data_IF_984581736586
#
_entry.id   IF_984581736586
#
_cell.length_a   1.000
_cell.length_b   1.000
_cell.length_c   1.000
_cell.angle_alpha   90.00
_cell.angle_beta   90.00
_cell.angle_gamma   90.00
#
_symmetry.space_group_name_H-M   'P 1'
#
loop_
_entity.id
_entity.type
_entity.pdbx_description
1 polymer ?
#
# COMPACT_ATOMS: atom_id res chain seq x y z
N UNK A 1 -9.65 -22.74 -14.96
CA UNK A 1 -8.59 -22.39 -15.30
C UNK A 1 -7.76 -23.37 -16.60
N UNK A 2 -7.86 -24.62 -16.72
CA UNK A 2 -7.60 -25.30 -17.85
C UNK A 2 -8.09 -24.81 -18.86
N UNK A 3 -9.26 -24.63 -19.42
CA UNK A 3 -9.71 -24.07 -20.67
C UNK A 3 -9.16 -22.66 -20.94
N UNK A 4 -8.53 -21.76 -20.46
CA UNK A 4 -8.19 -20.50 -20.76
C UNK A 4 -6.75 -20.20 -20.69
N UNK A 5 -6.06 -21.17 -19.44
CA UNK A 5 -4.61 -20.88 -19.00
C UNK A 5 -4.09 -21.99 -18.84
N UNK A 6 -4.47 -23.34 -19.73
CA UNK A 6 -3.46 -24.46 -19.81
C UNK A 6 -2.24 -24.55 -18.89
N UNK A 7 -0.91 -23.72 -19.41
CA UNK A 7 0.05 -23.56 -18.94
C UNK A 7 0.28 -23.21 -17.43
N UNK A 8 -0.68 -22.77 -17.26
CA UNK A 8 -0.09 -22.01 -15.81
C UNK A 8 -0.99 -22.84 -15.10
N UNK A 9 -2.20 -23.81 -14.98
CA UNK A 9 -2.80 -24.91 -14.63
C UNK A 9 -1.51 -25.86 -14.55
N UNK A 10 -0.42 -26.19 -15.28
CA UNK A 10 -0.10 -27.60 -16.06
C UNK A 10 0.97 -27.16 -14.51
N UNK A 11 1.61 -25.90 -14.79
CA UNK A 11 2.66 -25.37 -13.53
C UNK A 11 2.38 -25.60 -12.18
N UNK A 12 0.90 -24.97 -12.12
CA UNK A 12 0.57 -25.10 -10.32
C UNK A 12 0.45 -26.43 -10.04
N UNK A 13 0.02 -27.34 -11.09
CA UNK A 13 0.05 -28.88 -10.76
C UNK A 13 0.97 -29.89 -9.79
N UNK A 14 2.29 -29.14 -10.70
CA UNK A 14 3.02 -30.05 -10.12
C UNK A 14 3.91 -29.60 -8.82
N UNK A 15 2.92 -28.22 -8.10
CA UNK A 15 2.77 -28.38 -6.36
C UNK A 15 1.88 -28.88 -5.80
N UNK A 16 0.73 -29.41 -6.28
CA UNK A 16 -0.39 -29.45 -5.84
C UNK A 16 -0.37 -30.42 -4.08
N UNK A 17 0.77 -31.04 -4.37
CA UNK A 17 0.81 -32.02 -2.67
C UNK A 17 1.57 -30.98 -1.86
N UNK A 18 2.02 -29.63 -2.09
CA UNK A 18 3.00 -28.88 -1.02
C UNK A 18 2.03 -27.61 -0.92
N UNK A 19 0.65 -27.45 -1.88
CA UNK A 19 0.04 -26.53 -2.02
C UNK A 19 -1.20 -27.01 -1.12
N UNK A 20 -1.45 -28.03 -1.26
CA UNK A 20 -2.42 -28.39 -0.01
C UNK A 20 -1.82 -28.97 1.25
N UNK A 21 -0.68 -28.89 1.69
CA UNK A 21 -0.06 -29.06 2.98
C UNK A 21 0.60 -27.93 4.02
N UNK A 22 0.02 -26.96 3.08
CA UNK A 22 0.35 -25.57 4.01
C UNK A 22 -0.04 -25.36 5.12
N UNK A 23 0.53 -24.48 6.33
CA UNK A 23 0.39 -24.98 7.18
C UNK A 23 -1.19 -23.73 7.76
N UNK A 24 -1.36 -23.10 6.87
CA UNK A 24 -2.54 -21.97 7.69
C UNK A 24 -3.91 -22.69 6.95
N UNK A 25 -4.66 -23.18 8.03
CA UNK A 25 -5.95 -23.39 8.41
C UNK A 25 -6.79 -23.35 7.23
N UNK A 26 -6.95 -21.28 7.50
CA UNK A 26 -7.78 -20.76 6.28
C UNK A 26 -7.61 -21.35 5.05
N UNK A 27 -6.34 -20.94 4.70
CA UNK A 27 -5.82 -21.38 3.73
C UNK A 27 -6.43 -22.94 2.78
N UNK A 28 -5.95 -24.03 4.20
CA UNK A 28 -6.07 -25.16 3.44
C UNK A 28 -7.81 -25.41 3.27
N UNK A 29 -8.73 -25.08 3.85
CA UNK A 29 -10.10 -24.55 4.31
C UNK A 29 -10.20 -24.22 3.43
N UNK A 30 -10.09 -22.87 2.29
CA UNK A 30 -10.47 -22.44 1.32
C UNK A 30 -9.94 -23.77 0.41
N UNK A 31 -8.66 -23.88 -0.08
CA UNK A 31 -8.47 -25.03 -1.21
C UNK A 31 -9.50 -26.04 -1.21
N UNK A 32 -9.91 -27.01 -0.19
CA UNK A 32 -10.59 -27.49 0.06
C UNK A 32 -11.97 -27.73 -0.67
N UNK A 33 -12.67 -26.60 -0.48
CA UNK A 33 -14.25 -25.66 -0.81
C UNK A 33 -14.04 -24.99 -2.18
N UNK A 34 -13.07 -24.89 -2.98
CA UNK A 34 -12.61 -24.57 -4.13
C UNK A 34 -11.58 -25.36 -4.93
N UNK A 35 -10.34 -25.22 -4.83
CA UNK A 35 -8.83 -25.26 -6.29
C UNK A 35 -7.79 -25.44 -4.79
N UNK A 36 -7.00 -26.11 -5.17
CA UNK A 36 -5.56 -26.49 -4.90
C UNK A 36 -4.57 -25.84 -4.69
N UNK A 37 -4.87 -24.63 -5.45
CA UNK A 37 -3.90 -23.68 -5.30
C UNK A 37 -4.67 -22.31 -5.13
N UNK A 38 -5.71 -22.35 -4.26
CA UNK A 38 -6.58 -20.99 -3.71
C UNK A 38 -5.17 -20.53 -2.78
N UNK A 39 -6.04 -18.72 -2.61
CA UNK A 39 -5.04 -18.24 -1.86
C UNK A 39 -6.12 -17.69 -0.79
N UNK A 40 -6.42 -16.86 0.60
CA UNK A 40 -6.42 -15.89 1.34
C UNK A 40 -5.86 -14.77 1.32
N UNK A 41 -6.81 -13.64 1.35
CA UNK A 41 -6.59 -12.05 1.20
C UNK A 41 -6.15 -11.80 -0.01
N UNK A 42 -6.31 -12.07 -0.97
CA UNK A 42 -6.12 -11.64 -2.01
C UNK A 42 -7.54 -11.35 -2.85
N UNK A 43 -7.44 -10.29 -3.61
CA UNK A 43 -9.29 -9.83 -4.31
C UNK A 43 -8.51 -9.16 -5.47
N UNK A 44 -9.74 -8.10 -6.29
CA UNK A 44 -9.35 -7.13 -6.79
C UNK A 44 -8.66 -6.33 -6.45
N UNK A 45 -9.14 -5.68 -5.25
CA UNK A 45 -8.00 -4.55 -4.47
C UNK A 45 -6.84 -5.16 -4.23
N UNK A 46 -5.98 -6.30 -4.32
CA UNK A 46 -4.87 -6.19 -4.72
C UNK A 46 -4.13 -6.32 -5.92
N UNK A 47 -5.15 -5.99 -7.46
CA UNK A 47 -4.10 -5.80 -8.37
C UNK A 47 -5.15 -4.39 -8.91
N UNK A 48 -5.56 -3.33 -8.10
CA UNK A 48 -6.23 -1.94 -8.31
C UNK A 48 -4.80 -1.30 -9.09
N UNK A 49 -5.01 -0.20 -9.88
CA UNK A 49 -4.27 0.42 -10.72
C UNK A 49 -3.30 1.08 -10.02
N UNK A 50 -3.71 2.02 -8.43
CA UNK A 50 -3.34 2.37 -7.66
C UNK A 50 -3.45 2.25 -6.31
N UNK A 51 -2.28 1.69 -5.26
CA UNK A 51 -1.98 1.16 -4.00
C UNK A 51 -1.30 2.36 -3.97
N UNK A 52 -1.59 2.32 -2.51
CA UNK A 52 -0.85 3.05 -1.22
C UNK A 52 -0.67 1.71 -0.26
N UNK A 53 0.60 1.67 -0.29
CA UNK A 53 1.20 0.54 0.24
C UNK A 53 2.26 0.94 1.44
N UNK A 54 2.26 0.92 2.70
CA UNK A 54 3.41 0.62 3.82
C UNK A 54 3.88 -0.76 4.33
N UNK A 55 4.84 -0.27 4.96
CA UNK A 55 5.45 -1.53 5.99
C UNK A 55 4.62 -1.66 7.13
N UNK A 56 4.76 -3.03 7.52
CA UNK A 56 3.98 -3.39 8.28
C UNK A 56 4.95 -3.74 9.40
N UNK A 57 5.93 -4.15 9.29
CA UNK A 57 7.11 -4.57 9.90
C UNK A 57 8.08 -3.35 9.97
N UNK A 58 8.10 -2.24 10.64
CA UNK A 58 9.41 -1.31 10.41
C UNK A 58 8.98 -0.46 12.17
N UNK A 59 10.10 0.67 12.05
CA UNK A 59 10.23 1.12 13.15
C UNK A 59 9.68 2.61 12.67
N UNK A 60 9.28 3.38 11.64
CA UNK A 60 9.15 4.49 10.89
C UNK A 60 7.88 4.41 10.15
N UNK A 61 6.88 5.19 9.98
CA UNK A 61 5.82 4.90 8.88
C UNK A 61 6.49 5.33 7.07
N UNK A 62 6.47 4.87 6.21
CA UNK A 62 6.91 4.85 5.11
C UNK A 62 5.93 4.46 4.54
N UNK A 63 5.55 4.87 3.22
CA UNK A 63 4.48 4.70 2.46
C UNK A 63 4.60 5.12 0.96
N UNK A 64 4.30 4.27 -0.32
CA UNK A 64 4.70 4.56 -1.32
C UNK A 64 3.22 4.24 -2.58
N UNK A 65 3.04 5.04 -3.35
CA UNK A 65 1.98 5.17 -4.14
C UNK A 65 2.82 3.77 -5.41
N UNK A 66 2.09 2.40 -5.22
CA UNK A 66 2.43 1.58 -5.95
C UNK A 66 1.41 1.84 -7.59
N UNK A 67 1.37 1.99 -9.02
CA UNK A 67 1.34 1.82 -10.19
C UNK A 67 1.19 0.58 -10.98
N UNK A 68 1.40 0.33 -11.95
CA UNK A 68 2.01 -0.30 -13.12
C UNK A 68 3.47 0.28 -12.96
N UNK A 69 4.52 -0.72 -13.55
CA UNK A 69 5.55 -0.58 -13.79
C UNK A 69 6.26 -0.99 -15.12
N UNK A 70 7.11 -0.27 -15.70
CA UNK A 70 7.16 -1.03 -16.65
C UNK A 70 9.16 -2.00 -17.03
N UNK A 71 8.70 -2.98 -17.17
CA UNK A 71 9.81 -3.98 -16.54
C UNK A 71 10.24 -4.65 -18.98
N UNK A 72 11.15 -5.83 -18.44
CA UNK A 72 11.51 -5.91 -19.41
C UNK A 72 10.27 -6.64 -20.17
N UNK A 73 9.55 -7.12 -19.69
CA UNK A 73 8.48 -8.40 -20.25
C UNK A 73 6.78 -7.00 -20.42
N UNK A 74 7.04 -5.65 -20.50
CA UNK A 74 6.01 -4.79 -20.61
C UNK A 74 5.86 -3.99 -19.55
N UNK A 75 4.36 -3.83 -19.61
CA UNK A 75 4.09 -2.99 -18.32
C UNK A 75 3.19 -4.10 -17.46
N UNK A 76 3.64 -3.87 -16.25
CA UNK A 76 3.31 -4.93 -14.75
C UNK A 76 2.66 -4.26 -13.80
N UNK A 77 1.62 -4.90 -13.34
CA UNK A 77 1.21 -4.84 -11.84
C UNK A 77 1.86 -5.16 -10.59
N UNK A 78 2.67 -4.27 -10.40
CA UNK A 78 4.06 -4.12 -8.80
C UNK A 78 2.88 -4.97 -7.76
N UNK A 79 3.54 -6.19 -7.17
CA UNK A 79 2.98 -6.82 -6.20
C UNK A 79 3.36 -6.87 -4.91
N UNK A 80 2.99 -6.22 -4.04
CA UNK A 80 3.60 -6.04 -2.76
C UNK A 80 3.77 -7.37 -1.77
N UNK A 81 4.31 -7.37 -1.43
CA UNK A 81 4.71 -8.71 -0.33
C UNK A 81 3.96 -8.75 1.11
N UNK A 82 3.42 -9.78 1.64
CA UNK A 82 2.75 -9.84 3.02
C UNK A 82 3.43 -9.01 4.04
N UNK A 83 4.01 -8.61 4.01
CA UNK A 83 5.31 -7.62 5.14
C UNK A 83 4.96 -6.76 4.82
N UNK A 84 3.70 -5.98 3.72
CA UNK A 84 3.28 -4.85 3.69
C UNK A 84 1.38 -4.62 3.91
N UNK A 85 0.88 -3.27 3.92
CA UNK A 85 -0.36 -3.35 3.91
C UNK A 85 -0.74 -2.47 3.17
N UNK A 86 -2.00 -2.11 2.68
CA UNK A 86 -2.67 -1.47 1.13
C UNK A 86 -3.73 -0.71 1.24
N UNK A 87 -4.18 0.25 0.67
CA UNK A 87 -5.08 1.04 0.30
C UNK A 87 -4.77 0.52 -1.55
N UNK A 88 -6.51 0.50 -1.69
CA UNK A 88 -6.69 0.45 -3.36
C UNK A 88 -7.33 1.96 -3.52
N UNK A 89 -6.99 2.50 -4.64
CA UNK A 89 -8.17 3.97 -4.92
C UNK A 89 -7.94 3.70 -6.48
N UNK A 90 -9.34 4.35 -6.58
CA UNK A 90 -9.07 4.45 -8.59
C UNK A 90 -8.28 5.63 -9.13
N UNK A 91 -8.27 6.73 -8.13
CA UNK A 91 -7.83 7.93 -8.77
C UNK A 91 -6.36 8.38 -8.15
N UNK A 92 -5.37 8.80 -8.97
CA UNK A 92 -3.89 8.84 -8.67
C UNK A 92 -3.53 10.07 -7.60
N UNK A 93 -4.33 10.96 -8.01
CA UNK A 93 -4.04 11.77 -7.20
C UNK A 93 -4.58 11.75 -5.42
N UNK A 94 -5.76 11.16 -5.30
CA UNK A 94 -6.25 10.58 -4.08
C UNK A 94 -5.09 9.65 -3.77
N UNK A 95 -4.40 8.64 -4.45
CA UNK A 95 -3.55 7.68 -3.93
C UNK A 95 -2.11 8.43 -3.52
N UNK A 96 -2.05 9.58 -4.13
CA UNK A 96 -0.88 10.75 -3.41
C UNK A 96 -1.39 11.34 -2.28
N UNK A 97 -2.38 11.79 -2.34
CA UNK A 97 -3.15 12.32 -0.64
C UNK A 97 -2.67 11.48 0.14
N UNK A 98 -3.29 10.46 0.06
CA UNK A 98 -2.98 9.11 1.08
C UNK A 98 -1.81 9.32 1.88
N UNK A 99 -0.76 8.38 0.57
CA UNK A 99 0.59 8.65 0.37
C UNK A 99 1.20 9.54 1.30
N UNK A 100 1.00 11.11 1.33
CA UNK A 100 1.67 12.18 1.29
C UNK A 100 1.03 12.45 2.95
N UNK A 101 -0.31 12.26 3.36
CA UNK A 101 -0.47 12.19 4.90
C UNK A 101 0.39 11.42 5.52
N UNK A 102 0.77 9.74 5.04
CA UNK A 102 0.82 8.42 6.07
C UNK A 102 2.66 8.96 5.53
N UNK A 103 2.68 10.13 5.13
CA UNK A 103 4.24 10.08 5.14
C UNK A 103 4.68 11.40 5.71
N UNK A 104 3.63 11.54 6.44
CA UNK A 104 4.06 13.33 7.05
C UNK A 104 4.29 12.69 9.01
N UNK A 105 5.05 13.82 9.15
CA UNK A 105 5.86 13.83 10.99
C UNK A 105 4.26 13.46 11.89
N UNK A 106 3.52 13.96 11.29
CA UNK A 106 2.12 13.96 12.29
C UNK A 106 1.96 12.57 12.62
N UNK A 107 1.64 11.76 11.38
CA UNK A 107 0.96 10.47 11.61
C UNK A 107 2.36 9.79 12.14
N UNK A 108 3.27 10.04 11.71
CA UNK A 108 4.88 9.18 12.01
C UNK A 108 4.86 9.28 13.90
N UNK A 109 4.56 10.15 14.63
CA UNK A 109 4.88 10.77 15.74
C UNK A 109 3.70 9.83 16.55
N UNK A 110 2.13 10.11 15.94
CA UNK A 110 1.08 9.53 16.21
C UNK A 110 0.67 7.91 16.57
N UNK A 111 1.93 7.56 15.35
CA UNK A 111 1.77 6.20 15.36
C UNK A 111 2.72 5.91 16.26
N UNK A 112 3.47 5.94 16.58
CA UNK A 112 4.70 5.63 17.77
C UNK A 112 4.32 5.86 18.88
N UNK A 113 3.28 6.77 19.12
CA UNK A 113 2.94 7.11 20.46
C UNK A 113 2.39 5.57 21.21
N UNK A 114 1.56 4.81 20.21
CA UNK A 114 0.71 3.74 20.85
C UNK A 114 1.06 2.51 20.11
N UNK A 115 1.96 2.47 19.00
CA UNK A 115 2.46 1.14 18.48
C UNK A 115 3.87 1.13 18.51
N UNK A 116 4.08 -0.03 18.99
CA UNK A 116 5.56 -0.22 19.38
C UNK A 116 6.14 -1.14 17.80
N UNK A 117 7.65 -0.33 18.25
CA UNK A 117 8.60 -0.73 16.76
C UNK A 117 8.01 -1.93 16.62
N UNK A 118 8.55 -2.88 15.41
CA UNK A 118 8.37 -4.45 15.16
C UNK A 118 7.60 -4.73 13.92
N UNK A 119 6.62 -6.08 14.84
CA UNK A 119 6.18 -6.88 13.97
C UNK A 119 4.54 -6.04 13.34
N UNK A 120 4.29 -5.48 14.62
CA UNK A 120 2.75 -4.84 14.13
C UNK A 120 3.00 -3.40 14.33
N UNK A 121 4.13 -2.59 14.13
CA UNK A 121 3.96 -1.15 13.95
C UNK A 121 3.20 -0.37 13.11
N UNK A 122 2.90 -1.12 11.81
CA UNK A 122 2.14 -0.65 10.47
C UNK A 122 1.00 -1.61 10.17
N UNK A 123 0.71 -2.36 11.70
CA UNK A 123 -1.28 -2.71 11.32
C UNK A 123 -1.90 -2.37 10.40
N UNK A 124 -2.82 -3.02 9.63
CA UNK A 124 -3.74 -2.17 9.15
C UNK A 124 -4.94 -1.83 10.50
N UNK A 125 -5.11 -1.96 11.29
CA UNK A 125 -5.48 -1.60 12.51
C UNK A 125 -5.44 -0.12 13.05
N UNK A 126 -3.85 -0.01 13.26
CA UNK A 126 -3.48 1.52 13.03
C UNK A 126 -4.28 2.57 12.60
N UNK A 127 -4.58 2.48 10.94
CA UNK A 127 -5.09 3.55 10.51
C UNK A 127 -6.25 3.59 10.68
N UNK A 128 -7.10 2.69 11.56
CA UNK A 128 -8.20 2.86 12.25
C UNK A 128 -8.81 4.45 13.28
N UNK A 129 -7.53 4.43 13.61
CA UNK A 129 -7.10 5.43 14.62
C UNK A 129 -6.98 7.00 14.27
N UNK A 130 -6.53 6.72 12.73
CA UNK A 130 -6.18 8.20 11.77
C UNK A 130 -7.90 8.71 11.35
N UNK A 131 -7.97 10.03 11.46
CA UNK A 131 -9.19 10.35 11.28
C UNK A 131 -8.87 11.38 9.81
N UNK A 132 -9.02 10.33 8.78
CA UNK A 132 -8.15 10.93 7.28
C UNK A 132 -9.49 11.32 7.14
N UNK A 133 -9.44 12.50 6.90
CA UNK A 133 -10.85 13.29 5.73
C UNK A 133 -10.63 12.75 4.01
N UNK A 134 -11.82 12.34 4.07
CA UNK A 134 -12.05 11.74 2.53
C UNK A 134 -11.56 13.11 1.58
N UNK A 135 -10.72 12.22 0.41
CA UNK A 135 -10.58 12.92 -0.65
C UNK A 135 -11.22 14.14 -1.25
N UNK A 136 -11.25 14.86 -1.94
CA UNK A 136 -11.91 16.04 -2.54
C UNK A 136 -11.33 17.01 -3.64
N UNK A 137 -11.05 16.64 -4.72
CA UNK A 137 -10.63 17.37 -5.58
C UNK A 137 -10.75 18.78 -5.47
N UNK A 138 -11.89 19.51 -5.08
CA UNK A 138 -12.19 20.81 -5.10
C UNK A 138 -11.25 21.40 -3.52
N UNK A 139 -10.46 20.71 -2.82
CA UNK A 139 -10.07 20.98 -1.95
C UNK A 139 -8.54 21.43 -2.32
N UNK A 140 -8.40 22.70 -1.84
CA UNK A 140 -6.76 23.26 -2.37
C UNK A 140 -5.92 22.40 -1.47
N UNK A 141 -5.79 22.17 -0.40
CA UNK A 141 -5.22 21.29 1.06
C UNK A 141 -4.76 19.71 0.06
N UNK A 142 -6.16 19.37 -0.32
CA UNK A 142 -5.93 17.87 -0.43
C UNK A 142 -5.26 17.58 -1.78
N UNK A 143 -5.49 18.66 -3.10
CA UNK A 143 -4.12 18.72 -3.71
C UNK A 143 -2.75 19.22 -3.38
N UNK A 144 -2.95 19.69 -2.91
CA UNK A 144 -1.60 20.15 -2.10
C UNK A 144 -0.55 19.30 -1.41
N UNK A 145 -1.06 18.47 -0.95
CA UNK A 145 -0.23 17.12 -0.12
C UNK A 145 -0.31 15.99 -1.45
N UNK A 146 -1.41 16.14 -2.08
CA UNK A 146 -1.33 14.96 -3.54
C UNK A 146 -0.56 15.43 -4.42
N UNK A 147 0.03 16.96 -5.05
CA UNK A 147 1.18 17.12 -5.43
C UNK A 147 2.51 17.19 -4.88
N UNK A 148 2.88 17.66 -3.68
CA UNK A 148 3.79 17.33 -3.04
C UNK A 148 4.05 15.92 -2.81
N UNK A 149 3.36 14.95 -2.50
CA UNK A 149 3.67 13.77 -2.81
C UNK A 149 4.43 13.23 -3.97
N UNK A 150 3.50 13.44 -4.86
CA UNK A 150 3.81 13.43 -6.02
C UNK A 150 5.25 13.78 -7.13
N UNK A 151 5.92 14.89 -6.25
CA UNK A 151 6.78 15.82 -6.88
C UNK A 151 8.28 14.87 -5.75
N UNK A 152 7.64 14.28 -4.25
CA UNK A 152 8.59 13.79 -4.08
C UNK A 152 9.04 12.26 -4.54
N UNK A 153 7.68 11.80 -5.38
CA UNK A 153 8.00 10.84 -6.25
C UNK A 153 9.35 10.64 -6.99
N UNK A 154 9.31 11.43 -8.08
CA UNK A 154 9.84 11.97 -9.28
C UNK A 154 11.09 12.45 -8.78
N UNK A 155 11.38 12.93 -7.38
CA UNK A 155 12.86 13.43 -6.96
C UNK A 155 13.67 12.39 -6.13
N UNK A 156 13.00 11.41 -5.90
CA UNK A 156 13.69 10.47 -5.33
C UNK A 156 13.76 9.49 -6.39
N UNK A 157 13.26 8.97 -7.15
CA UNK A 157 13.30 8.36 -8.24
C UNK A 157 14.51 8.79 -9.56
N UNK A 158 14.86 10.28 -9.17
CA UNK A 158 16.46 10.55 -9.48
C UNK A 158 17.57 11.05 -8.79
N UNK A 159 17.55 10.38 -7.88
CA UNK A 159 18.21 10.37 -6.45
C UNK A 159 18.10 11.73 -5.95
N UNK A 160 17.12 12.77 -6.09
CA UNK A 160 17.45 13.74 -5.35
C UNK A 160 16.89 13.93 -4.00
N UNK A 161 17.53 14.71 -3.21
CA UNK A 161 16.62 14.84 -1.77
C UNK A 161 15.96 16.22 -1.91
N UNK A 162 15.01 15.74 -0.89
CA UNK A 162 13.46 16.00 -0.85
C UNK A 162 13.48 16.75 0.82
N UNK A 163 14.23 17.32 1.17
CA UNK A 163 13.68 17.21 3.04
C UNK A 163 12.64 18.87 2.60
N UNK A 164 12.85 19.41 2.17
CA UNK A 164 12.33 21.09 1.78
C UNK A 164 10.58 20.69 1.47
N UNK A 165 10.45 19.68 0.54
CA UNK A 165 9.03 19.14 0.32
C UNK A 165 8.61 18.13 1.26
N UNK A 166 9.44 17.38 2.38
CA UNK A 166 8.98 16.77 3.15
C UNK A 166 8.63 18.36 4.31
N UNK A 167 9.35 19.12 4.47
CA UNK A 167 8.64 20.02 5.92
C UNK A 167 7.23 20.84 4.79
N UNK A 168 7.64 21.08 3.77
CA UNK A 168 6.05 21.71 2.96
C UNK A 168 4.56 20.57 2.86
N UNK A 169 5.46 19.60 3.26
CA UNK A 169 3.90 18.48 3.34
C UNK A 169 3.67 18.50 4.54
N UNK A 170 4.69 18.43 5.45
CA UNK A 170 4.48 18.14 7.37
C UNK A 170 3.73 19.46 7.37
N UNK A 171 3.80 21.03 7.03
CA UNK A 171 2.67 21.85 7.21
C UNK A 171 1.52 21.84 6.49
N UNK A 172 1.62 21.05 4.92
CA UNK A 172 -0.06 21.23 4.86
C UNK A 172 -0.70 20.10 5.53
N UNK A 173 -0.08 19.07 5.93
CA UNK A 173 -0.98 18.17 6.50
C UNK A 173 -1.26 18.69 8.16
N UNK A 174 -0.52 19.24 8.78
CA UNK A 174 -0.98 19.96 10.23
C UNK A 174 -2.47 21.01 9.93
N UNK A 175 -2.45 21.71 8.64
CA UNK A 175 -3.08 22.61 8.58
C UNK A 175 -4.61 21.75 8.13
N UNK A 176 -4.27 20.84 7.52
CA UNK A 176 -5.02 19.48 7.50
C UNK A 176 -6.36 19.40 8.35
N UNK A 177 -5.41 19.00 9.40
CA UNK A 177 -6.03 18.49 10.81
C UNK A 177 -6.19 20.13 11.98
N UNK A 178 -5.82 21.36 11.37
CA UNK A 178 -6.00 22.48 12.25
C UNK A 178 -5.25 22.12 13.40
N UNK A 179 -3.76 21.47 13.48
CA UNK A 179 -2.80 21.59 14.84
C UNK A 179 -2.25 22.46 14.31
N UNK A 180 -2.12 23.35 15.15
CA UNK A 180 -0.90 24.75 15.42
C UNK A 180 0.53 24.35 15.89
N UNK A 181 1.57 24.79 14.72
CA UNK A 181 2.83 24.26 14.44
C UNK A 181 3.36 25.25 15.63
#
# INVERSE_FOLDING_TARGET
MTSHFPLTYAYLRQFKDILLSRGSKVVRELAQETEFYAMYGIGEYTFAKYRVVWKRMASKMASVVLSRLRTPFGLKTAISTDTTSIFSVENEEEAHYLCGILNSKVVDEYIRSFSSAGRGFGAPSVMSNLAIPKFNSDNKIHMKIAELSQMAHALVAQGKEIEKLQDDLNEAVERLWNIKS
#
